data_IF_083805022172
#
_entry.id   IF_083805022172
#
_cell.length_a   1.000
_cell.length_b   1.000
_cell.length_c   1.000
_cell.angle_alpha   90.00
_cell.angle_beta   90.00
_cell.angle_gamma   90.00
#
_symmetry.space_group_name_H-M   'P 1'
#
loop_
_entity.id
_entity.type
_entity.pdbx_description
1 polymer ?
#
# COMPACT_ATOMS: atom_id res chain seq x y z
N UNK A 1 -42.02 -4.86 2.68
CA UNK A 1 -41.04 -4.39 1.97
C UNK A 1 -39.74 -5.09 2.25
N UNK A 2 -39.60 -5.74 1.50
CA UNK A 2 -37.90 -6.70 1.11
C UNK A 2 -37.84 -7.67 1.79
N UNK A 3 -38.34 -8.97 1.25
CA UNK A 3 -37.71 -10.14 1.98
C UNK A 3 -36.32 -10.93 0.81
N UNK A 4 -35.22 -10.40 0.98
CA UNK A 4 -34.08 -10.96 0.63
C UNK A 4 -33.65 -11.99 0.98
N UNK A 5 -32.52 -13.38 0.62
CA UNK A 5 -32.28 -13.46 -0.23
C UNK A 5 -31.25 -14.73 0.12
N UNK A 6 -32.01 -15.88 -0.37
CA UNK A 6 -30.66 -16.10 -1.36
C UNK A 6 -29.31 -16.79 -0.66
N UNK A 7 -29.32 -18.45 -0.60
CA UNK A 7 -28.58 -19.02 -0.47
C UNK A 7 -27.70 -19.61 -1.82
N UNK A 8 -27.00 -20.30 -1.79
CA UNK A 8 -26.04 -21.07 -2.62
C UNK A 8 -25.40 -20.43 -3.79
N UNK A 9 -24.48 -20.56 -4.57
CA UNK A 9 -23.34 -21.49 -5.38
C UNK A 9 -22.07 -21.55 -5.43
N UNK A 10 -21.39 -22.29 -5.20
CA UNK A 10 -19.95 -22.49 -5.26
C UNK A 10 -19.99 -22.56 -7.10
N UNK A 11 -18.03 -22.28 -7.24
CA UNK A 11 -17.35 -22.60 -8.14
C UNK A 11 -17.76 -22.95 -9.78
N UNK A 12 -16.84 -21.98 -10.38
CA UNK A 12 -16.94 -22.51 -12.13
C UNK A 12 -15.09 -21.59 -12.08
N UNK A 13 -14.33 -22.67 -11.98
CA UNK A 13 -13.26 -23.05 -12.81
C UNK A 13 -13.46 -22.92 -14.38
N UNK A 14 -13.10 -21.90 -15.02
CA UNK A 14 -12.70 -22.35 -16.68
C UNK A 14 -11.51 -23.08 -16.80
N UNK A 15 -12.02 -24.18 -17.72
CA UNK A 15 -10.93 -25.48 -18.30
C UNK A 15 -10.92 -24.58 -19.73
N UNK A 16 -9.64 -24.15 -20.50
CA UNK A 16 -9.42 -24.26 -21.70
C UNK A 16 -9.92 -25.88 -22.27
N UNK A 17 -10.44 -25.64 -22.92
CA UNK A 17 -10.76 -26.80 -24.15
C UNK A 17 -10.21 -26.42 -25.47
N UNK A 18 -9.54 -27.09 -26.32
CA UNK A 18 -8.51 -27.39 -27.48
C UNK A 18 -9.20 -27.97 -28.23
N UNK A 19 -9.84 -27.21 -29.50
CA UNK A 19 -10.56 -27.20 -30.62
C UNK A 19 -9.71 -27.32 -31.61
N UNK A 20 -9.24 -28.49 -32.18
CA UNK A 20 -8.42 -28.69 -33.21
C UNK A 20 -9.50 -28.68 -34.95
N UNK A 21 -9.71 -28.35 -35.50
CA UNK A 21 -9.92 -28.80 -37.11
C UNK A 21 -9.32 -28.63 -37.88
N UNK A 22 -8.95 -29.41 -38.54
CA UNK A 22 -8.53 -30.10 -40.04
C UNK A 22 -8.84 -29.15 -40.94
N UNK A 23 -7.98 -29.01 -42.24
CA UNK A 23 -8.05 -28.91 -43.53
C UNK A 23 -9.55 -29.53 -43.92
N UNK A 24 -9.92 -29.32 -45.19
CA UNK A 24 -10.39 -29.77 -46.21
C UNK A 24 -10.18 -29.10 -47.13
N UNK A 25 -10.04 -29.86 -48.74
CA UNK A 25 -9.19 -29.81 -49.98
C UNK A 25 -10.23 -29.77 -50.58
N UNK A 26 -10.75 -28.90 -52.46
CA UNK A 26 -11.05 -28.93 -53.44
C UNK A 26 -11.58 -28.11 -54.26
N UNK A 27 -11.32 -27.50 -55.29
CA UNK A 27 -10.63 -28.03 -56.29
C UNK A 27 -11.62 -27.29 -57.77
N UNK A 28 -10.75 -26.60 -58.63
CA UNK A 28 -11.29 -25.73 -59.52
C UNK A 28 -10.39 -24.88 -60.51
N UNK A 29 -9.64 -25.89 -61.61
CA UNK A 29 -9.38 -25.54 -62.61
C UNK A 29 -9.49 -23.87 -63.29
N UNK A 30 -8.54 -23.39 -63.77
CA UNK A 30 -8.52 -23.39 -65.30
C UNK A 30 -8.83 -21.69 -65.54
N UNK A 31 -7.79 -20.92 -66.10
CA UNK A 31 -7.86 -19.91 -67.45
C UNK A 31 -6.36 -19.52 -67.38
N UNK A 32 -5.24 -19.70 -68.34
CA UNK A 32 -4.06 -19.13 -68.76
C UNK A 32 -3.94 -17.47 -69.10
N UNK A 33 -3.42 -17.15 -68.98
CA UNK A 33 -2.61 -15.77 -69.97
C UNK A 33 -2.84 -14.35 -69.54
N UNK A 34 -1.48 -14.16 -69.95
CA UNK A 34 -0.99 -12.37 -70.16
C UNK A 34 -0.27 -12.14 -68.30
N UNK A 35 1.03 -11.70 -68.49
CA UNK A 35 1.87 -11.09 -67.38
C UNK A 35 1.39 -9.84 -67.42
N UNK A 36 1.67 -8.79 -66.31
CA UNK A 36 2.57 -7.85 -65.75
C UNK A 36 3.07 -7.89 -64.52
N UNK A 37 4.10 -7.39 -64.43
CA UNK A 37 4.68 -6.64 -63.09
C UNK A 37 5.06 -6.79 -61.97
N UNK A 38 5.99 -7.08 -61.58
CA UNK A 38 6.54 -7.25 -60.36
C UNK A 38 5.90 -5.97 -59.13
N UNK A 39 5.01 -6.16 -58.47
CA UNK A 39 4.95 -5.46 -57.20
C UNK A 39 4.56 -6.14 -55.86
N UNK A 40 5.73 -6.99 -55.38
CA UNK A 40 5.95 -7.51 -54.00
C UNK A 40 6.58 -6.73 -53.19
N UNK A 41 6.39 -5.22 -53.37
CA UNK A 41 7.15 -4.41 -52.21
C UNK A 41 6.54 -3.63 -50.91
N UNK A 42 5.32 -4.23 -51.30
CA UNK A 42 4.40 -3.56 -50.52
C UNK A 42 3.76 -3.75 -48.99
N UNK A 43 3.62 -5.27 -49.16
CA UNK A 43 3.13 -6.20 -47.83
C UNK A 43 3.72 -6.18 -47.24
N UNK A 44 5.19 -7.18 -47.63
CA UNK A 44 6.24 -7.12 -46.39
C UNK A 44 6.50 -5.93 -45.24
N UNK A 45 6.78 -4.74 -46.32
CA UNK A 45 7.21 -3.59 -45.76
C UNK A 45 5.96 -2.87 -44.73
N UNK A 46 4.44 -3.79 -44.93
CA UNK A 46 3.69 -3.28 -43.18
C UNK A 46 3.60 -4.14 -42.42
N UNK A 47 4.12 -5.20 -42.46
CA UNK A 47 4.01 -6.48 -41.79
C UNK A 47 4.99 -6.63 -40.95
N UNK A 48 6.49 -6.17 -41.65
CA UNK A 48 7.39 -6.39 -40.72
C UNK A 48 7.43 -5.07 -39.97
N UNK A 49 6.93 -4.12 -40.13
CA UNK A 49 6.34 -2.67 -39.04
C UNK A 49 5.91 -3.01 -38.31
N UNK A 50 4.45 -3.84 -38.42
CA UNK A 50 3.70 -4.15 -37.25
C UNK A 50 4.29 -5.14 -36.80
N UNK A 51 4.93 -5.23 -37.00
CA UNK A 51 5.66 -6.59 -35.99
C UNK A 51 6.79 -6.05 -35.34
N UNK A 52 8.23 -5.48 -35.67
CA UNK A 52 8.65 -4.40 -35.08
C UNK A 52 8.05 -3.71 -34.09
N UNK A 53 7.22 -2.85 -34.10
CA UNK A 53 5.76 -1.96 -33.07
C UNK A 53 5.92 -2.90 -32.07
N UNK A 54 4.91 -3.83 -33.00
CA UNK A 54 5.02 -5.20 -31.67
C UNK A 54 5.39 -5.67 -30.84
N UNK A 55 6.53 -5.97 -31.05
CA UNK A 55 7.72 -6.38 -30.50
C UNK A 55 8.06 -5.39 -29.46
N UNK A 56 8.46 -3.96 -30.06
CA UNK A 56 8.72 -2.76 -28.96
C UNK A 56 7.37 -2.82 -27.89
N UNK A 57 5.67 -3.64 -28.42
CA UNK A 57 5.07 -2.91 -26.71
C UNK A 57 5.04 -4.01 -26.54
N UNK A 58 6.05 -5.15 -26.89
CA UNK A 58 5.83 -6.34 -25.53
C UNK A 58 6.89 -6.18 -24.49
N UNK A 59 8.15 -5.35 -25.43
CA UNK A 59 9.15 -5.40 -24.77
C UNK A 59 9.11 -4.17 -23.26
N UNK A 60 8.30 -2.78 -23.67
CA UNK A 60 8.06 -2.08 -23.24
C UNK A 60 6.81 -2.50 -22.28
N UNK A 61 6.00 -3.19 -22.48
CA UNK A 61 4.91 -4.11 -21.33
C UNK A 61 5.57 -4.70 -20.19
N UNK A 62 6.78 -5.43 -20.80
CA UNK A 62 8.13 -6.37 -19.66
C UNK A 62 8.85 -5.20 -18.76
N UNK A 63 9.04 -4.61 -19.52
CA UNK A 63 9.65 -3.21 -18.60
C UNK A 63 8.97 -2.51 -17.55
N UNK A 64 7.66 -2.63 -18.21
CA UNK A 64 6.77 -2.06 -17.12
C UNK A 64 6.76 -3.16 -15.59
N UNK A 65 6.69 -4.29 -16.21
CA UNK A 65 5.98 -5.17 -15.06
C UNK A 65 7.41 -5.13 -14.07
N UNK A 66 8.75 -4.83 -14.49
CA UNK A 66 9.66 -5.36 -13.96
C UNK A 66 10.13 -4.10 -13.21
N UNK A 67 9.71 -2.79 -13.59
CA UNK A 67 9.35 -1.55 -12.63
C UNK A 67 8.67 -1.65 -11.36
N UNK A 68 7.49 -2.16 -11.82
CA UNK A 68 6.04 -2.63 -10.87
C UNK A 68 6.98 -3.35 -9.69
N UNK A 69 7.39 -4.63 -10.46
CA UNK A 69 7.99 -5.55 -9.13
C UNK A 69 9.54 -4.73 -8.44
N UNK A 70 10.01 -3.37 -8.64
CA UNK A 70 10.74 -2.97 -7.90
C UNK A 70 10.16 -1.63 -6.91
N UNK A 71 8.96 -1.24 -7.50
CA UNK A 71 8.55 -0.50 -6.70
C UNK A 71 8.12 -1.06 -5.57
N UNK A 72 7.21 -2.34 -5.80
CA UNK A 72 6.68 -3.53 -4.89
C UNK A 72 7.48 -3.73 -3.78
N UNK A 73 9.20 -3.89 -4.16
CA UNK A 73 9.97 -4.66 -2.79
C UNK A 73 10.43 -3.24 -2.21
N UNK A 74 10.68 -2.15 -2.91
CA UNK A 74 10.81 -0.78 -2.43
C UNK A 74 9.94 -0.75 -1.14
N UNK A 75 8.39 -0.54 -1.80
CA UNK A 75 7.53 -0.57 -0.76
C UNK A 75 7.38 -0.76 0.54
N UNK A 76 7.77 -2.71 0.19
CA UNK A 76 7.74 -3.57 1.05
C UNK A 76 9.33 -3.07 2.09
N UNK A 77 10.14 -3.00 1.92
CA UNK A 77 11.54 -2.48 2.42
C UNK A 77 10.74 -1.34 3.13
N UNK A 78 10.84 -0.44 3.00
CA UNK A 78 9.96 1.12 3.32
C UNK A 78 9.21 0.44 4.75
N UNK A 79 7.93 -0.11 4.02
CA UNK A 79 6.82 -0.94 5.01
C UNK A 79 8.08 -1.47 6.64
N UNK A 80 8.49 -2.34 6.55
CA UNK A 80 9.58 -2.95 7.46
C UNK A 80 10.75 -2.43 7.99
N UNK A 81 11.15 -0.93 7.70
CA UNK A 81 12.55 -0.40 8.04
C UNK A 81 12.04 1.15 8.25
N UNK A 82 10.94 2.07 7.86
CA UNK A 82 10.48 3.14 8.07
C UNK A 82 9.13 3.23 8.64
N UNK A 83 8.63 2.77 8.36
CA UNK A 83 6.48 2.81 8.82
C UNK A 83 5.92 2.06 9.35
N UNK A 84 7.44 0.77 10.11
CA UNK A 84 7.13 -0.43 11.23
C UNK A 84 6.41 0.25 12.50
N UNK A 85 5.15 0.07 12.77
CA UNK A 85 4.46 0.48 13.90
C UNK A 85 5.39 0.27 15.19
N UNK A 86 6.56 -0.74 15.08
CA UNK A 86 7.08 -0.98 16.60
C UNK A 86 8.16 0.13 16.29
N UNK A 87 8.54 0.53 15.39
CA UNK A 87 9.88 1.26 15.44
C UNK A 87 9.79 2.60 16.27
N UNK A 88 10.79 2.76 17.19
CA UNK A 88 10.67 3.96 18.12
C UNK A 88 10.85 5.15 17.22
N UNK A 89 10.94 5.17 16.20
CA UNK A 89 11.08 6.12 15.17
C UNK A 89 9.89 6.81 14.21
N UNK A 90 8.70 5.75 14.23
CA UNK A 90 7.40 5.60 14.29
C UNK A 90 6.98 6.99 14.37
N UNK A 91 6.85 7.67 14.98
CA UNK A 91 6.17 8.89 15.73
C UNK A 91 6.99 10.48 14.74
N UNK A 92 8.17 9.77 14.05
CA UNK A 92 8.65 11.19 13.30
C UNK A 92 8.76 10.79 12.00
N UNK A 93 8.55 9.60 11.40
CA UNK A 93 7.98 9.14 9.81
C UNK A 93 6.53 9.00 10.07
N UNK A 94 5.39 9.39 10.45
CA UNK A 94 4.18 9.39 10.50
C UNK A 94 3.62 10.01 9.70
N UNK A 95 4.34 11.80 9.78
CA UNK A 95 3.86 12.84 9.15
C UNK A 95 4.48 12.64 7.37
N UNK A 96 5.47 11.87 7.38
CA UNK A 96 6.31 11.37 5.90
C UNK A 96 5.30 10.71 5.52
N UNK A 97 4.75 9.22 6.28
CA UNK A 97 3.94 8.37 5.50
C UNK A 97 2.18 8.44 5.46
N UNK A 98 2.00 10.14 6.23
CA UNK A 98 0.77 10.44 5.60
C UNK A 98 0.60 10.97 4.56
N UNK A 99 2.30 11.86 4.43
CA UNK A 99 2.15 12.80 3.07
C UNK A 99 2.20 11.55 1.74
N UNK A 100 3.15 10.68 1.93
CA UNK A 100 2.81 9.53 0.49
C UNK A 100 1.67 8.74 0.53
N UNK A 101 0.84 8.29 1.39
CA UNK A 101 -0.47 8.05 1.35
C UNK A 101 -1.35 9.14 0.49
N UNK A 102 -1.13 10.49 1.20
CA UNK A 102 -1.67 11.31 0.12
C UNK A 102 -1.54 11.40 -1.20
N UNK A 103 -0.20 11.47 -1.26
CA UNK A 103 0.56 11.70 -2.55
C UNK A 103 -0.01 10.11 -3.37
N UNK A 104 0.51 9.22 -3.37
CA UNK A 104 -0.93 8.01 -3.35
C UNK A 104 -2.13 8.14 -4.05
N UNK A 105 -3.08 8.46 -3.45
CA UNK A 105 -4.56 8.92 -3.23
C UNK A 105 -4.64 9.39 -4.53
N UNK A 106 -3.76 10.87 -4.32
CA UNK A 106 -3.59 11.68 -5.37
C UNK A 106 -3.56 11.35 -7.16
N UNK A 107 -2.90 10.90 -7.37
CA UNK A 107 -1.72 10.09 -8.30
C UNK A 107 -2.99 9.12 -9.19
N UNK A 108 -3.89 8.13 -7.94
CA UNK A 108 -4.71 7.34 -8.33
C UNK A 108 -5.35 7.82 -9.00
N UNK A 109 -6.06 8.80 -8.26
CA UNK A 109 -7.39 10.27 -8.41
C UNK A 109 -7.30 10.53 -10.12
N UNK A 110 -5.86 11.16 -10.37
CA UNK A 110 -5.06 11.73 -11.40
C UNK A 110 -5.74 11.05 -12.48
N UNK A 111 -5.25 9.42 -12.55
CA UNK A 111 -5.51 8.26 -12.82
C UNK A 111 -6.46 8.66 -13.66
N UNK A 112 -7.55 8.10 -13.06
CA UNK A 112 -8.97 8.37 -12.91
C UNK A 112 -9.45 9.51 -13.81
N UNK A 113 -9.43 10.48 -13.31
CA UNK A 113 -9.54 11.44 -13.92
C UNK A 113 -9.27 12.17 -15.62
N UNK A 114 -7.97 11.68 -15.77
CA UNK A 114 -7.33 11.54 -16.70
C UNK A 114 -7.89 9.96 -18.10
N UNK A 115 -8.45 9.68 -17.33
CA UNK A 115 -9.18 7.93 -18.46
C UNK A 115 -10.34 8.79 -18.81
N UNK A 116 -11.28 9.59 -17.75
CA UNK A 116 -12.83 9.91 -17.89
C UNK A 116 -12.47 11.27 -18.97
N UNK A 117 -11.52 12.12 -18.39
CA UNK A 117 -11.78 13.18 -19.88
C UNK A 117 -11.33 12.72 -21.33
N UNK A 118 -10.16 12.01 -21.46
CA UNK A 118 -10.16 10.84 -22.50
C UNK A 118 -10.99 10.21 -23.04
N UNK A 119 -12.02 9.23 -22.37
CA UNK A 119 -13.25 8.79 -23.02
C UNK A 119 -14.38 9.42 -23.08
N UNK A 120 -14.48 10.98 -22.61
CA UNK A 120 -15.43 11.95 -23.17
C UNK A 120 -14.86 12.29 -24.51
N UNK A 121 -13.54 12.95 -24.30
CA UNK A 121 -12.70 13.13 -25.82
C UNK A 121 -13.44 12.64 -26.69
N UNK A 122 -12.79 11.44 -26.73
CA UNK A 122 -13.14 10.17 -27.67
C UNK A 122 -14.44 10.01 -28.03
N UNK A 123 -15.33 9.96 -26.89
CA UNK A 123 -17.06 9.77 -27.20
C UNK A 123 -17.19 10.69 -28.28
N UNK A 124 -17.51 12.37 -28.12
CA UNK A 124 -17.21 13.21 -28.82
C UNK A 124 -17.27 13.13 -30.13
N UNK A 125 -15.51 12.70 -30.42
CA UNK A 125 -15.17 12.62 -32.09
C UNK A 125 -15.28 11.20 -32.22
N UNK A 126 -16.02 10.55 -31.78
CA UNK A 126 -16.72 8.93 -32.30
C UNK A 126 -18.09 9.57 -32.90
N UNK A 127 -19.13 10.35 -31.78
CA UNK A 127 -19.92 11.26 -32.20
C UNK A 127 -20.05 11.42 -33.39
N UNK A 128 -19.11 12.47 -33.51
CA UNK A 128 -18.33 13.00 -34.77
C UNK A 128 -18.32 12.45 -36.06
N UNK A 129 -17.73 11.07 -36.00
CA UNK A 129 -17.31 10.35 -37.01
C UNK A 129 -18.79 9.72 -37.42
N UNK A 130 -19.57 9.43 -36.76
CA UNK A 130 -20.83 8.85 -36.84
C UNK A 130 -21.78 9.87 -37.87
N UNK A 131 -22.06 10.90 -37.13
CA UNK A 131 -22.54 12.08 -37.97
C UNK A 131 -21.73 12.43 -39.31
N UNK A 132 -20.74 12.17 -40.02
CA UNK A 132 -19.55 11.86 -40.87
C UNK A 132 -20.55 10.72 -41.65
N UNK A 133 -21.04 9.77 -41.07
CA UNK A 133 -20.76 8.51 -42.23
C UNK A 133 -22.16 8.22 -43.06
N UNK A 134 -23.47 8.81 -42.65
CA UNK A 134 -24.79 8.59 -43.44
C UNK A 134 -25.53 10.15 -43.46
N UNK A 135 -24.76 11.62 -44.91
CA UNK A 135 -25.54 12.71 -44.88
C UNK A 135 -24.71 13.18 -46.06
N UNK A 136 -26.65 13.57 -46.66
CA UNK A 136 -26.23 14.53 -47.41
C UNK A 136 -25.69 15.65 -47.13
N UNK A 137 -24.30 16.43 -47.98
CA UNK A 137 -24.32 17.66 -47.51
C UNK A 137 -25.08 18.48 -47.81
N UNK A 138 -25.88 18.99 -46.78
CA UNK A 138 -27.00 20.46 -46.98
C UNK A 138 -26.21 21.15 -46.04
N UNK A 139 -26.01 22.61 -46.15
CA UNK A 139 -25.36 23.25 -45.49
C UNK A 139 -25.70 23.21 -43.99
N UNK A 140 -27.47 23.41 -43.24
CA UNK A 140 -27.39 23.08 -42.17
C UNK A 140 -27.01 21.76 -41.58
N UNK A 141 -26.75 20.90 -42.10
CA UNK A 141 -25.63 19.68 -41.77
C UNK A 141 -24.30 20.11 -41.50
N UNK A 142 -23.42 20.75 -42.60
CA UNK A 142 -22.50 21.37 -42.35
C UNK A 142 -21.80 22.26 -41.39
N UNK A 143 -23.27 23.00 -41.33
CA UNK A 143 -22.55 24.21 -39.98
C UNK A 143 -22.73 23.35 -38.96
N UNK A 144 -23.45 22.54 -38.16
CA UNK A 144 -23.87 21.74 -37.20
C UNK A 144 -22.49 20.68 -37.19
N UNK A 145 -21.65 20.28 -38.31
CA UNK A 145 -20.65 19.12 -38.36
C UNK A 145 -19.32 20.30 -37.80
N UNK A 146 -19.55 21.50 -38.58
CA UNK A 146 -18.67 22.48 -38.35
C UNK A 146 -18.49 23.10 -36.33
N UNK A 147 -19.67 23.34 -35.97
CA UNK A 147 -19.53 23.12 -34.36
C UNK A 147 -19.25 22.26 -33.30
N UNK A 148 -20.10 21.31 -33.97
CA UNK A 148 -19.20 19.92 -33.29
C UNK A 148 -17.17 20.09 -33.36
N UNK A 149 -17.25 20.18 -34.75
CA UNK A 149 -15.61 19.80 -34.71
C UNK A 149 -14.89 21.42 -33.76
N UNK A 150 -15.22 22.37 -33.55
CA UNK A 150 -14.88 23.54 -33.12
C UNK A 150 -15.19 23.18 -31.32
N UNK A 151 -16.12 22.33 -30.97
CA UNK A 151 -15.83 22.09 -29.82
C UNK A 151 -15.18 20.96 -29.02
N UNK A 152 -14.87 20.45 -30.16
CA UNK A 152 -13.95 19.06 -29.61
C UNK A 152 -12.72 19.77 -30.02
N UNK A 153 -12.60 20.25 -31.05
CA UNK A 153 -10.86 21.21 -30.74
C UNK A 153 -10.64 22.04 -29.46
N UNK A 154 -12.09 22.80 -29.15
CA UNK A 154 -11.61 23.60 -27.89
C UNK A 154 -11.88 22.85 -26.62
N UNK A 155 -12.57 21.84 -26.70
CA UNK A 155 -12.16 20.71 -25.53
C UNK A 155 -10.67 20.10 -25.38
N UNK A 156 -10.46 19.14 -26.39
CA UNK A 156 -8.88 19.25 -26.65
C UNK A 156 -7.92 20.15 -26.17
N UNK A 157 -7.95 21.22 -26.73
CA UNK A 157 -6.71 22.46 -26.55
C UNK A 157 -7.03 22.86 -24.70
N UNK A 158 -7.88 23.05 -24.06
CA UNK A 158 -8.41 22.89 -22.93
C UNK A 158 -7.61 21.74 -22.03
N UNK A 159 -7.80 20.62 -22.27
CA UNK A 159 -7.66 18.93 -21.98
C UNK A 159 -5.67 19.43 -22.02
N UNK A 160 -5.33 19.96 -23.24
CA UNK A 160 -4.00 19.96 -23.37
C UNK A 160 -3.08 20.86 -22.73
N UNK A 161 -3.73 22.00 -22.61
CA UNK A 161 -3.62 23.24 -21.40
C UNK A 161 -3.35 22.86 -19.99
N UNK A 162 -4.52 22.05 -19.52
CA UNK A 162 -4.83 22.19 -18.18
C UNK A 162 -3.63 21.19 -18.02
N UNK A 163 -3.10 20.19 -18.78
CA UNK A 163 -2.53 18.92 -18.41
C UNK A 163 -0.64 19.68 -18.52
N UNK A 164 -0.73 20.32 -19.40
CA UNK A 164 0.69 21.23 -19.60
C UNK A 164 0.96 21.84 -18.12
N UNK A 165 0.10 22.72 -17.40
CA UNK A 165 -0.06 23.46 -16.31
C UNK A 165 0.60 22.78 -15.31
N UNK A 166 -0.33 21.90 -15.59
CA UNK A 166 0.46 20.28 -14.18
C UNK A 166 1.35 20.12 -14.30
N UNK A 167 2.04 19.74 -15.41
CA UNK A 167 2.87 19.08 -15.32
C UNK A 167 4.09 20.51 -15.63
N UNK A 168 4.51 21.41 -15.68
CA UNK A 168 4.70 22.50 -15.26
C UNK A 168 4.67 22.91 -13.69
N UNK A 169 3.98 22.64 -13.02
CA UNK A 169 3.75 22.88 -11.40
C UNK A 169 4.55 21.65 -11.06
N UNK A 170 4.39 20.42 -11.46
CA UNK A 170 5.10 18.90 -11.07
C UNK A 170 6.19 19.28 -11.28
N UNK A 171 6.83 20.00 -12.05
CA UNK A 171 8.17 20.06 -13.04
C UNK A 171 9.07 21.00 -11.48
N UNK A 172 8.77 22.10 -11.51
CA UNK A 172 8.77 23.23 -10.46
C UNK A 172 8.97 22.49 -9.05
N UNK A 173 7.67 21.75 -8.77
CA UNK A 173 7.69 21.08 -7.15
C UNK A 173 9.16 20.38 -7.06
N UNK A 174 8.91 19.34 -7.93
CA UNK A 174 10.51 18.22 -8.16
C UNK A 174 11.84 19.17 -8.21
N UNK A 175 11.68 20.03 -8.78
CA UNK A 175 13.15 20.95 -8.95
C UNK A 175 13.56 21.59 -7.34
N UNK A 176 12.29 21.74 -6.59
CA UNK A 176 12.42 22.61 -5.37
C UNK A 176 13.00 21.32 -3.82
N UNK A 177 12.21 20.38 -4.40
CA UNK A 177 12.28 19.28 -3.46
C UNK A 177 13.34 18.88 -3.74
N UNK A 178 14.39 18.75 -5.02
CA UNK A 178 15.84 18.39 -5.13
C UNK A 178 16.75 18.93 -4.75
N UNK A 179 16.43 20.55 -4.87
CA UNK A 179 17.64 21.62 -4.02
C UNK A 179 17.97 21.78 -3.04
N UNK A 180 16.26 20.68 -1.98
CA UNK A 180 16.40 20.79 -0.77
C UNK A 180 16.81 19.51 -0.06
N UNK A 181 16.67 18.65 -1.01
CA UNK A 181 17.51 16.86 -0.19
C UNK A 181 18.91 17.37 -0.95
N UNK A 182 19.52 17.94 -1.89
CA UNK A 182 20.57 18.64 -1.92
C UNK A 182 21.32 19.26 -0.95
N UNK A 183 20.46 20.01 -0.52
CA UNK A 183 21.15 21.50 0.71
C UNK A 183 20.98 20.29 1.97
N UNK A 184 20.48 19.36 2.66
CA UNK A 184 20.06 18.46 3.28
C UNK A 184 21.54 17.72 3.26
N UNK A 185 21.79 16.86 1.90
CA UNK A 185 22.70 16.32 1.99
C UNK A 185 24.05 16.80 2.26
N UNK A 186 24.15 18.49 1.69
CA UNK A 186 25.63 19.02 1.65
C UNK A 186 25.70 19.36 3.32
N UNK A 187 24.94 19.24 4.42
CA UNK A 187 24.70 19.75 5.75
C UNK A 187 24.94 18.73 6.62
N UNK A 188 24.34 17.26 6.28
CA UNK A 188 24.63 16.08 6.74
C UNK A 188 26.33 15.78 6.28
N UNK A 189 26.99 15.86 5.04
CA UNK A 189 28.42 15.75 5.02
C UNK A 189 29.24 16.92 5.97
N UNK A 190 28.99 18.24 6.06
CA UNK A 190 29.20 18.79 6.93
C UNK A 190 29.49 18.98 8.58
N UNK A 191 28.91 17.42 9.00
CA UNK A 191 28.29 17.17 10.11
C UNK A 191 29.35 15.75 9.92
N UNK A 192 29.13 15.46 9.22
CA UNK A 192 30.65 14.10 9.21
C UNK A 192 31.86 14.66 9.14
N UNK A 193 32.32 15.61 8.62
CA UNK A 193 33.49 16.24 8.78
C UNK A 193 34.08 16.90 9.91
N UNK A 194 33.11 17.48 11.21
CA UNK A 194 33.23 18.14 12.33
C UNK A 194 33.51 17.07 12.94
N UNK A 195 35.01 17.83 14.14
CA UNK A 195 35.48 16.90 14.83
C UNK A 195 34.55 16.54 15.59
N UNK A 196 34.82 15.40 16.44
CA UNK A 196 34.05 14.69 17.79
C UNK A 196 33.87 15.47 18.76
N UNK A 197 32.81 16.06 19.24
CA UNK A 197 32.35 16.88 20.37
C UNK A 197 32.94 15.97 21.61
N UNK A 198 33.67 16.16 22.42
CA UNK A 198 34.02 15.91 23.54
C UNK A 198 33.09 16.76 24.65
N UNK A 199 31.71 16.10 25.00
CA UNK A 199 30.93 16.56 25.56
C UNK A 199 31.09 15.90 26.83
N UNK A 200 31.94 17.00 27.95
CA UNK A 200 32.75 16.63 29.60
C UNK A 200 30.83 16.49 29.95
N UNK A 201 30.86 15.53 30.21
CA UNK A 201 29.27 14.87 30.75
C UNK A 201 29.50 14.43 31.98
N UNK A 202 29.40 15.46 32.76
CA UNK A 202 29.14 15.95 34.48
C UNK A 202 28.33 14.81 34.68
N UNK A 203 28.78 13.66 35.22
CA UNK A 203 27.97 12.34 36.41
C UNK A 203 26.93 12.36 36.06
N UNK A 204 26.09 11.93 35.24
CA UNK A 204 24.51 10.83 35.22
C UNK A 204 24.29 9.79 34.68
N UNK A 205 24.65 8.25 34.91
CA UNK A 205 24.81 6.99 33.95
C UNK A 205 23.66 7.19 33.23
N UNK A 206 23.68 7.23 31.88
CA UNK A 206 22.57 7.18 31.03
C UNK A 206 22.50 5.87 30.80
N UNK A 207 21.14 5.61 31.18
CA UNK A 207 20.25 4.04 30.46
C UNK A 207 20.48 4.04 28.92
N UNK A 208 20.87 3.13 28.05
CA UNK A 208 21.28 2.70 27.01
C UNK A 208 20.14 2.96 26.46
N UNK A 209 19.91 4.10 25.18
CA UNK A 209 19.61 4.84 24.32
C UNK A 209 20.12 4.02 23.23
N UNK A 210 19.56 3.43 22.31
CA UNK A 210 19.91 2.85 21.24
C UNK A 210 19.98 3.56 20.17
N UNK A 211 20.22 4.37 19.89
CA UNK A 211 20.64 5.14 18.89
C UNK A 211 22.10 5.77 18.03
N UNK A 212 22.30 4.71 16.76
CA UNK A 212 23.90 5.14 16.54
C UNK A 212 24.70 3.54 16.86
N UNK A 213 24.55 2.68 16.86
CA UNK A 213 25.58 1.40 16.23
C UNK A 213 26.10 2.15 15.48
N UNK A 214 27.35 2.18 15.22
CA UNK A 214 27.87 2.68 14.11
C UNK A 214 28.43 1.49 13.43
N UNK A 215 27.59 1.51 12.45
CA UNK A 215 27.89 0.58 11.35
C UNK A 215 29.35 -0.33 10.87
N UNK A 216 30.40 0.60 10.95
CA UNK A 216 31.91 0.44 11.51
C UNK A 216 32.14 -0.65 12.52
N UNK A 217 31.25 -0.23 13.67
CA UNK A 217 31.72 -0.90 15.02
C UNK A 217 30.90 -2.43 14.99
N UNK A 218 29.98 -2.53 13.62
CA UNK A 218 29.42 -3.43 14.05
C UNK A 218 29.81 -4.61 12.96
N UNK A 219 30.93 -4.63 12.37
CA UNK A 219 32.28 -5.79 11.81
C UNK A 219 32.80 -6.30 12.95
N UNK A 220 32.63 -7.62 12.37
CA UNK A 220 34.00 -8.48 13.18
C UNK A 220 35.18 -8.00 13.45
N UNK A 221 35.69 -8.59 14.28
CA UNK A 221 37.37 -7.89 14.61
C UNK A 221 37.89 -8.44 13.02
N UNK A 222 37.53 -10.16 13.30
CA UNK A 222 38.32 -10.55 11.84
C UNK A 222 38.26 -9.83 10.79
N UNK A 223 36.97 -9.23 10.37
CA UNK A 223 37.16 -8.47 8.82
C UNK A 223 38.00 -7.39 8.95
N UNK A 224 38.16 -6.37 9.98
CA UNK A 224 38.36 -5.65 10.31
C UNK A 224 40.28 -5.96 10.16
N UNK A 225 40.65 -7.04 10.85
CA UNK A 225 41.87 -7.58 10.78
C UNK A 225 42.35 -8.44 9.36
N UNK A 226 41.14 -8.86 8.48
CA UNK A 226 41.81 -8.89 6.94
C UNK A 226 41.98 -7.47 5.97
N UNK A 227 41.30 -6.41 6.50
CA UNK A 227 41.62 -5.22 5.84
C UNK A 227 42.76 -4.90 6.25
N UNK A 228 43.04 -4.77 7.69
CA UNK A 228 44.87 -4.08 7.75
C UNK A 228 45.91 -5.27 7.43
N UNK A 229 45.93 -6.56 7.10
CA UNK A 229 46.59 -7.14 6.66
C UNK A 229 46.69 -6.71 5.33
N UNK A 230 45.15 -6.40 4.34
CA UNK A 230 45.50 -6.32 3.11
C UNK A 230 45.93 -4.73 3.13
N UNK A 231 45.85 -4.14 3.92
CA UNK A 231 46.48 -3.06 3.85
C UNK A 231 48.08 -2.61 3.79
N UNK A 232 48.59 -3.36 4.60
CA UNK A 232 49.92 -3.76 4.98
C UNK A 232 50.60 -4.59 3.98
N UNK A 233 50.09 -5.55 3.47
CA UNK A 233 51.14 -6.54 2.30
C UNK A 233 50.31 -6.26 1.18
N UNK A 234 50.29 -5.22 0.79
CA UNK A 234 50.20 -4.70 -0.37
C UNK A 234 48.72 -5.13 -0.94
N UNK A 235 47.92 -5.49 -0.88
CA UNK A 235 46.69 -5.31 -1.16
C UNK A 235 46.37 -7.44 -1.84
N UNK A 236 45.35 -7.73 -2.50
CA UNK A 236 45.21 -8.45 -2.49
C UNK A 236 45.96 -9.56 -3.60
N UNK A 237 46.97 -9.10 -3.55
CA UNK A 237 48.08 -9.76 -4.75
C UNK A 237 49.23 -9.72 -4.20
N UNK A 238 49.57 -9.08 -2.56
CA UNK A 238 50.50 -9.35 -1.72
C UNK A 238 51.97 -8.34 -2.36
N UNK A 239 51.68 -7.38 -3.31
CA UNK A 239 52.76 -6.70 -3.73
C UNK A 239 53.27 -6.59 -5.16
N UNK A 240 52.76 -8.07 -5.67
CA UNK A 240 52.79 -8.76 -6.75
C UNK A 240 52.15 -8.17 -8.25
N UNK A 241 52.45 -8.31 -9.12
CA UNK A 241 51.82 -7.72 -10.76
C UNK A 241 50.90 -8.84 -11.11
N UNK A 242 49.91 -8.54 -12.03
CA UNK A 242 49.31 -9.37 -12.31
C UNK A 242 49.58 -10.93 -12.80
N UNK A 243 50.11 -10.65 -13.79
CA UNK A 243 50.91 -11.54 -14.68
C UNK A 243 51.99 -12.22 -13.84
N UNK A 244 52.72 -12.16 -12.83
CA UNK A 244 53.39 -13.38 -11.65
C UNK A 244 52.44 -13.81 -10.57
N UNK A 245 51.74 -13.03 -10.36
CA UNK A 245 50.56 -14.08 -9.33
C UNK A 245 49.65 -14.60 -9.98
N UNK A 246 49.12 -14.29 -11.58
CA UNK A 246 48.63 -14.86 -12.17
C UNK A 246 49.63 -16.39 -12.77
N UNK A 247 50.33 -16.59 -12.79
CA UNK A 247 51.50 -17.70 -13.26
C UNK A 247 51.42 -18.40 -12.07
N UNK A 248 51.94 -17.46 -10.52
CA UNK A 248 52.07 -18.30 -9.19
C UNK A 248 50.65 -19.40 -8.79
N UNK A 249 50.22 -18.26 -9.26
CA UNK A 249 48.14 -19.39 -8.85
C UNK A 249 48.10 -20.65 -9.80
N UNK A 250 48.69 -20.69 -11.06
CA UNK A 250 48.42 -21.37 -12.06
C UNK A 250 49.33 -22.75 -11.69
N UNK A 251 50.52 -22.30 -11.14
CA UNK A 251 51.83 -23.61 -10.84
C UNK A 251 51.00 -24.09 -9.71
N UNK A 252 50.69 -23.19 -8.46
CA UNK A 252 50.31 -23.78 -7.14
C UNK A 252 49.16 -24.97 -7.19
N UNK A 253 48.21 -24.45 -8.20
CA UNK A 253 47.02 -25.41 -8.35
C UNK A 253 47.27 -26.87 -9.31
N UNK A 254 48.28 -26.58 -10.33
CA UNK A 254 49.10 -27.92 -10.49
C UNK A 254 49.79 -28.27 -9.70
N UNK A 255 50.74 -27.92 -8.73
CA UNK A 255 51.31 -28.55 -7.92
C UNK A 255 50.90 -29.02 -6.64
N UNK A 256 49.46 -28.82 -5.91
CA UNK A 256 48.59 -28.99 -4.82
C UNK A 256 49.27 -29.43 -3.80
N UNK A 257 50.54 -29.10 -3.85
CA UNK A 257 51.78 -29.11 -1.87
C UNK A 257 52.46 -30.24 -2.19
N UNK A 258 52.73 -30.43 -3.39
CA UNK A 258 54.45 -31.11 -3.97
C UNK A 258 55.49 -30.36 -3.37
N UNK A 259 56.59 -30.67 -2.87
CA UNK A 259 57.91 -29.81 -2.77
C UNK A 259 58.49 -29.31 -4.07
N UNK A 260 58.01 -29.82 -4.67
CA UNK A 260 58.77 -29.32 -6.27
C UNK A 260 58.24 -27.86 -7.04
N UNK A 261 57.39 -27.66 -6.47
CA UNK A 261 56.32 -26.71 -6.24
C UNK A 261 57.41 -25.03 -6.50
N UNK A 262 58.13 -25.05 -5.44
CA UNK A 262 58.67 -24.02 -5.39
C UNK A 262 59.79 -23.25 -6.30
N UNK A 263 60.54 -24.91 -6.75
CA UNK A 263 61.42 -24.74 -7.52
C UNK A 263 61.29 -24.06 -9.18
N UNK A 264 59.88 -25.00 -9.33
CA UNK A 264 58.98 -24.46 -10.85
C UNK A 264 58.87 -23.21 -10.78
N UNK A 265 58.11 -22.40 -10.07
CA UNK A 265 57.58 -21.44 -9.40
C UNK A 265 58.85 -20.57 -9.45
N UNK A 266 59.81 -20.76 -9.22
CA UNK A 266 60.88 -19.75 -8.89
C UNK A 266 61.98 -19.94 -10.84
N UNK A 267 61.39 -20.79 -11.32
CA UNK A 267 61.94 -20.97 -12.57
C UNK A 267 60.55 -20.82 -13.65
N UNK A 268 59.96 -20.30 -13.19
CA UNK A 268 58.37 -19.91 -14.15
C UNK A 268 58.16 -18.59 -14.03
N UNK A 269 58.92 -18.00 -12.96
CA UNK A 269 58.21 -16.43 -12.91
C UNK A 269 59.82 -15.29 -13.43
N UNK A 270 59.54 -14.88 -14.42
CA UNK A 270 60.79 -14.31 -14.62
C UNK A 270 61.37 -12.93 -13.61
N UNK A 271 62.28 -13.03 -13.47
CA UNK A 271 63.20 -11.79 -12.60
C UNK A 271 62.69 -12.07 -11.35
N UNK A 272 61.75 -13.76 -10.94
CA UNK A 272 62.00 -13.78 -9.17
C UNK A 272 62.56 -15.18 -9.04
N UNK A 273 63.26 -15.34 -7.58
CA UNK A 273 63.92 -15.89 -6.76
C UNK A 273 62.76 -16.71 -5.74
N UNK A 274 63.68 -18.46 -5.56
CA UNK A 274 62.89 -19.13 -4.87
C UNK A 274 62.44 -18.63 -3.50
N UNK A 275 63.36 -17.30 -2.68
CA UNK A 275 63.13 -17.05 -1.98
C UNK A 275 61.56 -15.84 -1.79
N UNK A 276 61.66 -15.08 -2.70
CA UNK A 276 60.50 -14.35 -3.13
C UNK A 276 59.57 -14.72 -3.11
N UNK A 277 59.75 -16.49 -3.97
CA UNK A 277 58.66 -17.11 -4.27
C UNK A 277 57.86 -18.17 -2.91
N UNK A 278 58.45 -18.41 -2.25
CA UNK A 278 58.41 -18.79 -1.22
C UNK A 278 57.80 -17.44 -0.06
N UNK A 279 58.25 -16.37 0.14
CA UNK A 279 57.86 -15.53 0.92
C UNK A 279 56.20 -15.03 0.78
N UNK A 280 55.79 -15.41 -0.82
CA UNK A 280 54.60 -15.19 -1.72
C UNK A 280 53.54 -16.21 -1.23
N UNK A 281 54.37 -17.57 -1.35
CA UNK A 281 53.44 -18.67 -0.72
C UNK A 281 52.95 -18.52 0.77
N UNK A 282 53.87 -18.07 1.53
CA UNK A 282 53.69 -17.80 3.28
C UNK A 282 52.79 -16.92 3.05
N UNK A 283 52.71 -15.96 2.78
CA UNK A 283 52.02 -14.59 2.34
C UNK A 283 49.85 -15.16 1.34
N UNK A 284 50.22 -16.25 0.73
CA UNK A 284 48.82 -16.45 0.17
C UNK A 284 48.27 -17.54 1.38
N UNK A 285 49.01 -18.46 1.93
CA UNK A 285 48.89 -19.02 2.83
C UNK A 285 48.01 -18.43 4.31
N UNK A 286 48.84 -17.57 4.76
CA UNK A 286 47.45 -16.24 5.43
C UNK A 286 46.64 -15.58 4.81
N UNK A 287 46.81 -15.37 3.54
CA UNK A 287 45.49 -14.64 2.87
C UNK A 287 44.37 -15.33 2.90
N UNK A 288 44.90 -17.03 2.15
CA UNK A 288 43.82 -17.55 2.22
C UNK A 288 43.01 -18.29 4.12
N UNK A 289 44.12 -18.40 4.72
CA UNK A 289 43.19 -18.22 6.49
C UNK A 289 42.55 -17.39 6.57
N UNK A 290 42.87 -15.81 6.35
CA UNK A 290 42.59 -14.43 6.90
C UNK A 290 40.94 -15.16 6.35
N UNK A 291 41.06 -14.99 4.49
CA UNK A 291 39.68 -14.98 4.09
C UNK A 291 38.55 -15.85 4.90
N UNK A 292 38.93 -17.00 5.10
CA UNK A 292 38.22 -18.04 5.61
C UNK A 292 37.43 -17.41 6.82
N UNK A 293 38.36 -17.34 7.60
CA UNK A 293 37.90 -16.43 9.11
C UNK A 293 37.12 -15.16 8.84
N UNK A 294 37.29 -14.39 7.79
CA UNK A 294 36.74 -13.69 7.24
C UNK A 294 34.99 -14.24 7.23
N UNK A 295 35.09 -15.07 6.24
CA UNK A 295 33.55 -15.53 5.82
C UNK A 295 33.11 -16.34 6.93
N UNK A 296 33.04 -17.23 7.99
CA UNK A 296 33.00 -17.57 8.78
C UNK A 296 32.82 -16.53 10.20
N UNK A 297 33.46 -15.48 10.45
CA UNK A 297 32.67 -14.17 11.23
C UNK A 297 31.49 -13.34 10.27
N UNK A 298 31.80 -13.18 9.27
CA UNK A 298 29.90 -12.90 8.79
C UNK A 298 29.26 -14.10 8.95
N UNK A 299 29.63 -15.43 8.93
CA UNK A 299 28.12 -16.06 8.85
C UNK A 299 27.57 -16.16 10.41
N UNK A 300 28.29 -16.27 11.10
CA UNK A 300 28.43 -16.31 12.46
C UNK A 300 27.65 -15.06 13.14
N UNK A 301 28.13 -14.36 12.47
CA UNK A 301 27.67 -12.91 13.01
C UNK A 301 25.91 -12.70 12.19
N UNK A 302 25.89 -13.19 11.15
CA UNK A 302 24.20 -13.28 10.51
C UNK A 302 23.37 -13.80 10.88
N UNK A 303 23.86 -15.15 11.39
CA UNK A 303 23.17 -16.22 12.46
C UNK A 303 22.70 -15.59 13.63
N UNK A 304 23.69 -14.94 14.51
CA UNK A 304 23.42 -13.99 15.71
C UNK A 304 22.77 -12.63 15.39
N UNK A 305 22.53 -11.99 14.60
CA UNK A 305 21.64 -11.40 13.81
C UNK A 305 20.54 -11.42 13.50
N UNK A 306 20.43 -12.45 13.17
CA UNK A 306 18.64 -13.08 12.87
C UNK A 306 18.24 -13.59 13.85
N UNK A 307 18.92 -14.22 14.90
CA UNK A 307 18.09 -14.66 16.34
C UNK A 307 17.92 -13.77 16.84
N UNK A 308 18.80 -12.33 17.24
CA UNK A 308 18.54 -11.23 18.07
C UNK A 308 17.27 -10.58 17.38
N UNK A 309 17.16 -10.84 16.00
CA UNK A 309 15.46 -9.90 15.53
C UNK A 309 14.04 -10.58 15.63
N UNK A 310 14.61 -12.70 15.48
CA UNK A 310 13.70 -13.31 16.16
C UNK A 310 13.13 -13.10 17.30
N UNK A 311 14.13 -12.74 18.53
CA UNK A 311 13.93 -12.81 19.88
C UNK A 311 13.27 -11.18 20.21
N UNK A 312 13.24 -10.70 19.25
CA UNK A 312 13.06 -8.84 19.82
C UNK A 312 11.62 -9.31 18.85
N UNK A 313 11.23 -9.40 17.64
CA UNK A 313 10.01 -9.76 16.85
C UNK A 313 8.67 -10.66 18.04
N UNK A 314 9.54 -11.30 18.74
CA UNK A 314 8.74 -12.54 19.42
C UNK A 314 8.33 -11.56 20.83
N UNK A 315 9.33 -10.77 21.38
CA UNK A 315 8.89 -10.30 22.67
C UNK A 315 7.55 -9.25 22.55
N UNK A 316 8.31 -8.27 21.14
CA UNK A 316 7.33 -6.99 20.55
C UNK A 316 5.75 -7.84 20.65
N UNK A 317 5.54 -8.66 20.14
CA UNK A 317 4.52 -9.75 19.78
C UNK A 317 3.71 -10.04 20.94
N UNK A 318 4.05 -10.17 21.92
CA UNK A 318 3.79 -10.61 23.46
C UNK A 318 3.65 -8.80 23.63
N UNK A 319 3.91 -8.44 23.72
CA UNK A 319 3.61 -7.17 24.67
C UNK A 319 2.30 -5.79 24.07
N UNK A 320 2.03 -6.42 22.35
CA UNK A 320 1.06 -5.99 21.50
C UNK A 320 -0.18 -6.81 22.10
N UNK A 321 -0.09 -8.29 22.04
CA UNK A 321 -1.05 -8.90 22.48
C UNK A 321 -1.65 -8.35 23.76
N UNK A 322 -0.80 -8.44 24.91
CA UNK A 322 -0.93 -8.28 26.22
C UNK A 322 -2.07 -6.85 26.27
N UNK A 323 -1.63 -5.73 25.84
CA UNK A 323 -1.88 -4.34 25.44
C UNK A 323 -3.23 -4.31 24.43
N UNK A 324 -3.62 -5.41 23.97
CA UNK A 324 -4.53 -5.15 23.19
C UNK A 324 -5.45 -6.38 24.08
N UNK A 325 -5.31 -7.12 25.00
CA UNK A 325 -6.15 -7.98 25.88
C UNK A 325 -6.70 -6.84 26.97
N UNK A 326 -6.04 -6.18 27.53
CA UNK A 326 -6.33 -4.78 28.42
C UNK A 326 -6.98 -3.60 27.81
N UNK A 327 -7.24 -3.45 26.50
CA UNK A 327 -7.72 -2.54 25.73
C UNK A 327 -9.44 -3.08 25.93
N UNK A 328 -9.54 -4.11 25.09
CA UNK A 328 -11.10 -5.14 25.16
C UNK A 328 -11.81 -5.15 26.69
N UNK A 329 -10.84 -5.68 28.11
CA UNK A 329 -11.16 -5.47 28.96
C UNK A 329 -11.59 -4.45 29.80
N UNK A 330 -11.22 -2.85 29.02
CA UNK A 330 -11.48 -1.92 29.25
C UNK A 330 -12.69 -1.08 28.60
N UNK A 331 -12.94 -1.73 27.58
CA UNK A 331 -13.91 -1.76 26.50
C UNK A 331 -15.49 -2.42 26.92
N UNK A 332 -15.20 -3.64 27.12
CA UNK A 332 -16.04 -4.38 27.85
C UNK A 332 -16.55 -3.76 28.81
N UNK A 333 -15.88 -3.14 29.75
CA UNK A 333 -16.21 -2.65 31.57
C UNK A 333 -16.91 -1.28 31.23
N UNK A 334 -16.67 -0.58 29.69
CA UNK A 334 -17.29 0.96 29.39
C UNK A 334 -18.71 0.39 28.90
N UNK A 335 -18.83 -0.33 28.16
CA UNK A 335 -19.99 -1.09 27.79
C UNK A 335 -20.70 -1.62 28.76
N UNK A 336 -20.68 -2.64 29.32
CA UNK A 336 -21.37 -2.83 30.80
C UNK A 336 -21.91 -1.65 31.61
N UNK A 337 -21.36 -0.95 31.58
CA UNK A 337 -21.90 0.42 32.90
C UNK A 337 -22.86 1.51 31.65
N UNK A 338 -22.43 1.57 30.50
CA UNK A 338 -23.33 2.19 29.88
C UNK A 338 -24.58 1.53 29.58
N UNK A 339 -24.40 0.19 29.74
CA UNK A 339 -26.10 -0.61 29.70
C UNK A 339 -26.94 -0.67 30.72
N UNK A 340 -25.91 -0.08 32.24
CA UNK A 340 -26.62 0.00 33.41
C UNK A 340 -27.09 1.29 33.12
N UNK A 341 -26.74 1.99 33.10
CA UNK A 341 -26.96 3.86 33.46
C UNK A 341 -28.47 3.56 32.00
N UNK A 342 -28.24 3.09 31.35
CA UNK A 342 -29.36 2.58 30.23
C UNK A 342 -30.97 1.80 31.22
N UNK A 343 -30.20 0.80 31.32
CA UNK A 343 -31.80 0.39 32.27
C UNK A 343 -31.72 1.14 33.20
N UNK A 344 -30.97 1.68 34.19
CA UNK A 344 -31.30 2.62 35.41
C UNK A 344 -32.53 3.85 34.80
N UNK A 345 -32.12 4.77 33.84
CA UNK A 345 -33.08 5.64 32.98
C UNK A 345 -34.42 5.02 32.94
N UNK A 346 -34.34 3.53 31.85
CA UNK A 346 -35.37 3.20 31.88
C UNK A 346 -36.64 2.50 32.46
N UNK A 347 -36.00 2.39 33.63
CA UNK A 347 -36.54 1.77 34.76
C UNK A 347 -37.13 3.82 35.79
N UNK A 348 -36.74 4.36 35.65
CA UNK A 348 -37.29 5.76 36.03
C UNK A 348 -38.24 6.27 35.39
N UNK A 349 -37.67 6.26 33.77
CA UNK A 349 -39.04 6.59 32.89
C UNK A 349 -40.30 5.72 33.03
N UNK A 350 -39.79 4.44 33.31
CA UNK A 350 -41.32 3.41 33.24
C UNK A 350 -41.59 3.90 34.35
N UNK A 351 -41.26 4.02 36.25
CA UNK A 351 -42.01 4.55 37.02
C UNK A 351 -43.06 5.62 36.46
N UNK A 352 -42.12 6.78 36.13
CA UNK A 352 -42.46 7.73 35.96
C UNK A 352 -43.92 7.65 35.58
N UNK A 353 -44.13 7.09 34.47
CA UNK A 353 -45.37 6.50 33.20
C UNK A 353 -46.29 5.82 34.19
N UNK A 354 -45.63 4.87 35.17
CA UNK A 354 -47.33 4.15 36.08
C UNK A 354 -47.49 5.19 37.11
N UNK A 355 -45.95 6.33 37.53
CA UNK A 355 -47.24 7.06 38.55
C UNK A 355 -48.61 7.55 37.86
N UNK A 356 -47.29 8.59 36.68
CA UNK A 356 -48.63 9.35 35.68
C UNK A 356 -50.38 8.86 35.54
N UNK A 357 -49.98 7.42 35.11
CA UNK A 357 -51.54 6.82 34.99
C UNK A 357 -52.11 6.34 36.34
N UNK A 358 -51.52 5.91 37.30
CA UNK A 358 -52.00 6.03 38.53
C UNK A 358 -52.35 7.21 38.95
N UNK A 359 -51.59 8.41 38.70
CA UNK A 359 -52.63 9.88 39.16
C UNK A 359 -53.97 10.35 38.32
N UNK A 360 -53.84 9.82 36.83
CA UNK A 360 -54.55 9.95 36.00
C UNK A 360 -55.85 8.76 36.87
N UNK A 361 -55.94 7.81 36.92
CA UNK A 361 -56.97 6.71 37.39
C UNK A 361 -57.53 7.27 38.60
N UNK A 362 -56.62 7.98 39.67
CA UNK A 362 -57.30 8.24 40.84
C UNK A 362 -58.58 9.33 40.75
N UNK A 363 -57.79 10.19 39.78
CA UNK A 363 -58.68 11.77 39.41
C UNK A 363 -59.92 11.03 38.70
N UNK A 364 -59.97 10.35 37.82
CA UNK A 364 -61.03 9.48 37.37
C UNK A 364 -62.04 9.38 38.00
N UNK A 365 -61.51 8.16 38.98
CA UNK A 365 -62.24 7.58 39.92
C UNK A 365 -62.99 8.90 41.03
N UNK A 366 -62.09 9.40 40.97
CA UNK A 366 -63.21 10.95 42.44
C UNK A 366 -63.92 11.08 41.55
N UNK A 367 -63.96 12.24 39.70
CA UNK A 367 -64.27 12.26 39.15
C UNK A 367 -65.80 11.39 38.95
N UNK A 368 -65.92 10.33 38.81
CA UNK A 368 -66.68 8.70 39.06
C UNK A 368 -67.47 9.04 40.46
N UNK A 369 -66.97 9.06 41.59
CA UNK A 369 -67.39 9.01 42.28
C UNK A 369 -68.37 10.33 42.98
N UNK A 370 -68.01 11.73 42.74
CA UNK A 370 -68.38 13.11 42.87
C UNK A 370 -70.21 12.75 41.84
N UNK A 371 -69.97 12.28 40.64
CA UNK A 371 -70.91 12.20 39.62
C UNK A 371 -71.73 10.78 40.11
N UNK A 372 -71.55 9.67 40.84
CA UNK A 372 -72.64 9.08 41.22
C UNK A 372 -73.36 9.71 42.79
N UNK A 373 -72.79 10.82 43.25
CA UNK A 373 -73.15 11.51 44.69
C UNK A 373 -74.12 12.31 43.82
N UNK A 374 -73.68 13.01 42.73
CA UNK A 374 -74.82 14.10 42.71
C UNK A 374 -75.86 13.09 41.55
N UNK A 375 -75.86 12.23 41.32
CA UNK A 375 -76.86 10.95 40.78
C UNK A 375 -77.92 10.74 41.53
N UNK A 376 -77.26 10.03 42.75
CA UNK A 376 -78.03 9.78 44.02
C UNK A 376 -78.75 10.70 44.41
N UNK A 377 -78.06 12.23 44.90
CA UNK A 377 -78.72 13.58 45.10
C UNK A 377 -80.88 14.15 44.37
N UNK A 378 -79.71 13.74 42.47
CA UNK A 378 -80.93 13.85 41.55
C UNK A 378 -81.85 12.78 41.90
N UNK A 379 -81.57 11.58 41.94
CA UNK A 379 -83.05 10.23 42.14
C UNK A 379 -83.32 10.93 43.54
N UNK A 380 -82.79 10.65 44.57
CA UNK A 380 -83.14 11.03 46.01
C UNK A 380 -84.44 12.59 45.70
N UNK A 381 -84.11 13.29 45.04
CA UNK A 381 -84.55 14.64 44.47
C UNK A 381 -86.01 14.31 43.73
N UNK A 382 -86.06 13.17 43.11
CA UNK A 382 -86.92 12.90 41.98
C UNK A 382 -88.00 12.15 43.10
N UNK A 383 -87.03 11.62 43.68
CA UNK A 383 -88.57 10.24 44.83
C UNK A 383 -89.24 10.89 45.68
N UNK A 384 -88.41 12.27 46.31
CA UNK A 384 -89.19 13.46 46.64
C UNK A 384 -90.18 14.00 46.19
N UNK A 385 -90.36 14.84 44.84
CA UNK A 385 -91.11 15.17 43.81
C UNK A 385 -92.39 13.85 43.88
N UNK A 386 -92.05 12.71 43.46
CA UNK A 386 -93.20 12.47 42.94
C UNK A 386 -93.85 11.35 44.86
N UNK A 387 -93.17 11.56 45.99
CA UNK A 387 -93.72 11.56 47.20
C UNK A 387 -94.56 12.64 47.12
N UNK A 388 -94.40 13.86 46.62
CA UNK A 388 -94.99 15.29 47.21
C UNK A 388 -96.32 15.08 46.24
N UNK A 389 -96.25 14.94 44.88
CA UNK A 389 -97.12 14.89 44.23
C UNK A 389 -97.70 13.58 44.41
N UNK A 390 -97.85 12.34 45.19
CA UNK A 390 -98.83 11.62 45.63
C UNK A 390 -99.16 12.03 46.89
N UNK A 391 -99.27 13.04 47.63
CA UNK A 391 -99.60 13.40 48.90
C UNK A 391 -100.16 14.76 48.27
N UNK A 392 -100.38 15.27 47.20
CA UNK A 392 -101.34 16.68 46.21
C UNK A 392 -102.26 15.73 46.09
N UNK A 393 -102.71 14.15 45.55
CA UNK A 393 -103.67 13.45 45.54
C UNK A 393 -104.46 13.24 46.73
N UNK A 394 -103.85 13.34 47.59
CA UNK A 394 -104.75 12.70 48.79
C UNK A 394 -105.06 13.87 50.00
N UNK A 395 -105.85 15.00 49.27
CA UNK A 395 -106.45 15.85 50.14
C UNK A 395 -108.17 15.70 49.53
N UNK A 396 -108.67 15.25 50.54
CA UNK A 396 -110.19 15.42 50.48
C UNK A 396 -111.08 16.70 50.48
N UNK A 397 -111.99 17.28 49.58
CA UNK A 397 -113.06 18.10 49.54
C UNK A 397 -113.56 18.20 51.11
N UNK A 398 -113.64 18.93 52.19
CA UNK A 398 -115.19 18.90 52.83
C UNK A 398 -115.76 20.14 52.18
N UNK A 399 -117.34 19.86 51.99
CA UNK A 399 -118.30 20.06 51.83
C UNK A 399 -119.04 20.66 52.97
N UNK A 400 -119.89 22.03 53.01
CA UNK A 400 -120.56 22.85 53.59
C UNK A 400 -120.23 24.15 53.48
#
# INVERSE_FOLDING_TARGET
MASKGEAELEGAKARRDSGRRKKAKEDGDGIRGGGAENKTGGRGSWAWKTKTENAKKVEALREIEQLEQKINNLDREKGIHLYNKRSDFRKLFCSLEEQELKLNSDRKTEKLKLQQQLKKIRGSVTKFQRELRNVKPTPEFVEKLKEMMEMIESVLNDFKEQQKQIYEDLMREEQMLNQEVTALEKRLESWAQAPPITIETKTSKPKPVSSARNVMADLPPEVSAFERFLLQTGGHRGGWDEYDHGTFLRIRNKFKGRATFLDEAATSIPGRNITEVRQHENWYQEYMSMIEKKKDAIQKWKIIKEAQKDEFLTQVALDDDEKKQEEQRKAQLRAHRLEDERREQAEKLNAWKVQKELMKAKEEEKQMEVEMRKAKEHEKQRQRQVRNSRVRLVLPCPGG
#
